data_IF_956734266387
#
_entry.id   IF_956734266387
#
_cell.length_a   1.000
_cell.length_b   1.000
_cell.length_c   1.000
_cell.angle_alpha   90.00
_cell.angle_beta   90.00
_cell.angle_gamma   90.00
#
_symmetry.space_group_name_H-M   'P 1'
#
loop_
_entity.id
_entity.type
_entity.pdbx_description
1 polymer ?
#
# COMPACT_ATOMS: atom_id res chain seq x y z
N UNK A 1 65.45 0.44 14.78
CA UNK A 1 66.57 1.35 14.14
C UNK A 1 66.78 0.96 12.79
N UNK A 2 66.51 1.94 11.65
CA UNK A 2 67.14 1.36 10.07
C UNK A 2 65.80 0.29 9.13
N UNK A 3 64.92 1.12 8.09
CA UNK A 3 65.53 2.01 7.29
C UNK A 3 64.99 1.44 5.75
N UNK A 4 64.72 2.08 5.27
CA UNK A 4 64.29 2.83 4.09
C UNK A 4 63.77 1.44 2.89
N UNK A 5 62.76 2.10 2.13
CA UNK A 5 62.38 1.86 0.55
C UNK A 5 60.91 2.78 0.26
N UNK A 6 60.38 3.50 -0.12
CA UNK A 6 60.82 4.17 -1.28
C UNK A 6 59.59 3.87 -2.36
N UNK A 7 58.69 4.51 -2.59
CA UNK A 7 58.10 4.74 -3.73
C UNK A 7 57.16 5.48 -4.07
N UNK A 8 56.54 6.79 -4.17
CA UNK A 8 56.28 7.78 -5.09
C UNK A 8 54.96 7.62 -5.56
N UNK A 9 54.13 8.26 -5.56
CA UNK A 9 53.99 9.75 -6.76
C UNK A 9 52.91 9.85 -7.57
N UNK A 10 51.76 10.98 -6.99
CA UNK A 10 51.58 12.02 -8.06
C UNK A 10 50.17 11.21 -7.95
N UNK A 11 48.60 12.75 -8.67
CA UNK A 11 48.59 14.09 -8.76
C UNK A 11 47.49 14.44 -8.26
N UNK A 12 46.95 15.19 -7.54
CA UNK A 12 46.58 17.10 -7.99
C UNK A 12 45.42 16.97 -8.65
N UNK A 13 44.89 18.39 -8.12
CA UNK A 13 43.42 19.48 -9.14
C UNK A 13 42.33 18.52 -8.63
N UNK A 14 42.27 19.87 -7.51
CA UNK A 14 41.91 21.83 -7.43
C UNK A 14 40.72 22.12 -8.00
N UNK A 15 39.68 22.62 -7.41
CA UNK A 15 39.20 23.84 -7.80
C UNK A 15 38.35 23.23 -8.87
N UNK A 16 36.42 24.17 -8.71
CA UNK A 16 35.85 24.92 -8.30
C UNK A 16 34.45 25.31 -8.32
N UNK A 17 34.26 26.15 -7.81
CA UNK A 17 32.79 27.14 -7.31
C UNK A 17 32.30 27.39 -8.24
N UNK A 18 31.16 26.99 -8.27
CA UNK A 18 29.87 28.45 -8.73
C UNK A 18 28.64 28.50 -8.07
N UNK A 19 27.88 29.37 -7.82
CA UNK A 19 26.61 29.37 -7.59
C UNK A 19 26.02 30.47 -8.11
N UNK A 20 24.92 30.51 -8.60
CA UNK A 20 23.71 31.50 -8.87
C UNK A 20 22.11 30.94 -9.24
N UNK A 21 21.50 31.26 -8.91
CA UNK A 21 20.26 31.94 -8.10
C UNK A 21 19.47 32.67 -9.50
N UNK A 22 18.24 32.09 -9.08
CA UNK A 22 16.92 33.55 -9.32
C UNK A 22 16.45 32.82 -10.71
N UNK A 23 14.92 32.45 -10.96
CA UNK A 23 14.28 33.87 -10.72
C UNK A 23 12.67 33.43 -10.71
N UNK A 24 11.88 33.55 -9.67
CA UNK A 24 10.62 33.94 -9.76
C UNK A 24 9.52 34.08 -11.14
N UNK A 25 8.25 33.75 -11.16
CA UNK A 25 7.25 34.36 -10.60
C UNK A 25 5.85 34.02 -11.21
N UNK A 26 4.80 34.14 -10.75
CA UNK A 26 3.60 33.95 -11.48
C UNK A 26 2.67 33.25 -12.25
N UNK A 27 1.49 32.46 -11.37
CA UNK A 27 0.31 32.49 -10.94
C UNK A 27 -0.95 32.82 -12.14
N UNK A 28 -1.85 31.90 -12.23
CA UNK A 28 -2.90 31.79 -12.43
C UNK A 28 -4.06 31.00 -11.03
N UNK A 29 -4.92 31.57 -10.80
CA UNK A 29 -5.93 31.34 -10.27
C UNK A 29 -6.96 31.58 -11.28
N UNK A 30 -7.87 30.34 -10.96
CA UNK A 30 -9.42 29.90 -12.18
C UNK A 30 -9.98 28.65 -11.75
N UNK A 31 -10.52 28.67 -10.48
CA UNK A 31 -12.19 28.65 -10.62
C UNK A 31 -12.80 27.77 -11.23
N UNK A 32 -13.22 26.60 -10.83
CA UNK A 32 -14.49 26.10 -11.26
C UNK A 32 -15.11 25.22 -10.04
N UNK A 33 -15.72 26.33 -9.11
CA UNK A 33 -16.82 25.60 -8.39
C UNK A 33 -17.78 25.09 -9.25
N UNK A 34 -18.27 23.71 -8.85
CA UNK A 34 -19.96 23.52 -8.75
C UNK A 34 -19.89 22.33 -7.79
N UNK A 35 -20.55 22.93 -6.72
CA UNK A 35 -21.74 22.12 -5.74
C UNK A 35 -22.65 21.37 -6.37
N UNK A 36 -22.45 20.23 -6.25
CA UNK A 36 -23.51 18.88 -6.52
C UNK A 36 -24.11 18.24 -5.24
N UNK A 37 -24.32 19.07 -4.27
CA UNK A 37 -25.09 18.83 -3.48
C UNK A 37 -26.45 18.12 -3.38
N UNK A 38 -26.90 17.42 -2.61
CA UNK A 38 -28.17 16.44 -2.69
C UNK A 38 -28.91 16.94 -3.96
N UNK A 39 -29.43 15.34 -4.22
CA UNK A 39 -30.60 14.76 -4.31
C UNK A 39 -30.62 13.51 -3.44
N UNK A 40 -31.34 13.49 -2.26
CA UNK A 40 -32.12 12.61 -1.58
C UNK A 40 -32.69 12.00 -2.51
N UNK A 41 -32.50 10.90 -2.94
CA UNK A 41 -33.65 10.14 -3.45
C UNK A 41 -34.08 9.03 -2.07
N UNK A 42 -34.90 9.28 -1.44
CA UNK A 42 -35.33 8.17 -0.47
C UNK A 42 -36.79 7.56 -1.34
N UNK A 43 -36.42 6.67 -1.60
CA UNK A 43 -37.58 5.50 -2.29
C UNK A 43 -36.49 4.01 -1.92
N UNK A 44 -37.44 3.74 -1.09
CA UNK A 44 -37.86 2.25 -0.31
C UNK A 44 -36.81 1.43 -0.62
N UNK A 45 -37.43 0.50 0.59
CA UNK A 45 -36.47 -0.73 1.44
C UNK A 45 -36.47 -1.78 0.67
N UNK A 46 -36.00 -1.92 -0.62
CA UNK A 46 -35.53 -3.23 -0.77
C UNK A 46 -33.88 -3.45 -0.13
N UNK A 47 -33.13 -4.16 0.71
CA UNK A 47 -31.80 -4.95 0.55
C UNK A 47 -31.15 -4.04 0.08
N UNK A 48 -30.51 -3.38 0.21
CA UNK A 48 -29.38 -2.58 -0.80
C UNK A 48 -28.47 -3.46 -1.95
N UNK A 49 -28.97 -3.41 -2.94
CA UNK A 49 -27.89 -4.09 -3.83
C UNK A 49 -27.03 -3.24 -4.18
N UNK A 50 -25.45 -3.74 -4.07
CA UNK A 50 -24.53 -3.32 -4.72
C UNK A 50 -24.82 -1.96 -5.77
N UNK A 51 -24.39 -0.96 -5.88
CA UNK A 51 -24.41 -0.03 -6.97
C UNK A 51 -23.47 -0.66 -8.36
N UNK A 52 -23.36 -0.26 -9.64
CA UNK A 52 -22.53 -0.50 -10.57
C UNK A 52 -21.21 -0.21 -10.00
N UNK A 53 -20.42 0.53 -8.93
CA UNK A 53 -19.45 1.19 -8.71
C UNK A 53 -18.90 0.52 -8.24
N UNK A 54 -19.87 -0.76 -7.34
CA UNK A 54 -19.20 -1.08 -5.88
C UNK A 54 -19.38 -2.90 -6.31
N UNK A 55 -20.02 -2.97 -7.75
CA UNK A 55 -20.19 -4.21 -8.34
C UNK A 55 -18.86 -4.67 -8.99
N UNK A 56 -18.21 -3.32 -9.85
CA UNK A 56 -16.95 -3.31 -10.30
C UNK A 56 -15.62 -3.53 -9.35
N UNK A 57 -15.66 -2.96 -8.45
CA UNK A 57 -15.07 -2.31 -7.19
C UNK A 57 -14.88 -4.36 -6.62
N UNK A 58 -15.73 -5.16 -6.67
CA UNK A 58 -15.68 -6.23 -6.05
C UNK A 58 -14.86 -6.84 -7.24
N UNK A 59 -14.95 -7.22 -8.21
CA UNK A 59 -14.08 -7.45 -9.46
C UNK A 59 -12.86 -7.29 -9.08
N UNK A 60 -12.41 -6.20 -9.25
CA UNK A 60 -11.18 -5.48 -9.01
C UNK A 60 -10.43 -6.39 -7.45
N UNK A 61 -11.63 -6.50 -6.65
CA UNK A 61 -11.20 -6.49 -5.27
C UNK A 61 -10.96 -9.10 -5.46
N UNK A 62 -11.63 -9.05 -6.16
CA UNK A 62 -11.16 -10.96 -6.52
C UNK A 62 -10.09 -10.94 -7.52
N UNK A 63 -10.15 -10.37 -8.22
CA UNK A 63 -8.69 -10.36 -8.99
C UNK A 63 -7.25 -10.04 -8.46
N UNK A 64 -7.01 -8.99 -7.06
CA UNK A 64 -6.40 -8.71 -6.35
C UNK A 64 -5.64 -10.21 -5.46
N UNK A 65 -6.90 -10.48 -4.60
CA UNK A 65 -7.08 -11.94 -3.87
C UNK A 65 -6.69 -12.95 -4.75
N UNK A 66 -7.04 -13.38 -6.24
CA UNK A 66 -6.61 -14.35 -6.69
C UNK A 66 -4.76 -14.17 -7.10
N UNK A 67 -4.06 -13.50 -6.95
CA UNK A 67 -2.73 -12.87 -6.98
C UNK A 67 -2.25 -12.60 -5.84
N UNK A 68 -2.62 -12.53 -4.62
CA UNK A 68 -1.89 -11.99 -3.43
C UNK A 68 -2.52 -12.28 -2.32
N UNK A 69 -2.25 -12.92 -1.37
CA UNK A 69 -2.70 -12.78 -0.10
C UNK A 69 -2.83 -11.41 0.29
N UNK A 70 -3.99 -10.50 0.46
CA UNK A 70 -4.76 -9.36 1.20
C UNK A 70 -5.21 -8.97 2.39
N UNK A 71 -4.95 -8.14 3.17
CA UNK A 71 -6.06 -7.81 4.44
C UNK A 71 -7.26 -7.40 4.05
N UNK A 72 -7.82 -6.97 4.59
CA UNK A 72 -9.31 -6.23 4.26
C UNK A 72 -8.95 -4.57 4.25
N UNK A 73 -7.66 -4.36 5.23
CA UNK A 73 -7.72 -2.86 5.37
C UNK A 73 -7.22 -2.37 3.36
N UNK A 74 -5.62 -3.43 3.48
CA UNK A 74 -4.78 -3.19 2.63
C UNK A 74 -5.62 -3.48 0.98
N UNK A 75 -6.88 -4.51 1.21
CA UNK A 75 -7.29 -4.47 0.05
C UNK A 75 -8.23 -3.32 -0.54
N UNK A 76 -8.84 -2.61 0.26
CA UNK A 76 -9.12 -1.47 0.41
C UNK A 76 -8.81 -0.15 0.08
N UNK A 77 -7.65 0.32 0.70
CA UNK A 77 -6.73 0.44 0.37
C UNK A 77 -6.14 0.44 -1.21
N UNK A 78 -5.85 -0.45 -1.77
CA UNK A 78 -5.27 -0.54 -3.28
C UNK A 78 -6.52 -0.53 -3.68
N UNK A 79 -7.73 -0.72 -3.51
CA UNK A 79 -9.17 -0.45 -4.47
C UNK A 79 -9.16 1.00 -4.37
N UNK A 80 -8.91 2.06 -3.15
CA UNK A 80 -9.38 3.43 -2.95
C UNK A 80 -7.67 4.21 -3.50
N UNK A 81 -7.31 3.85 -3.75
CA UNK A 81 -5.51 4.47 -4.37
C UNK A 81 -5.69 5.46 -5.61
N UNK A 82 -5.15 6.01 -5.64
CA UNK A 82 -5.59 6.84 -6.93
C UNK A 82 -3.70 6.13 -7.66
N UNK A 83 -2.98 5.46 -7.43
CA UNK A 83 -2.22 4.63 -8.24
C UNK A 83 -2.62 2.92 -8.38
N UNK A 84 -3.82 2.98 -7.62
CA UNK A 84 -4.45 1.42 -7.92
C UNK A 84 -5.72 1.84 -8.55
N UNK A 85 -7.32 1.35 -8.31
CA UNK A 85 -8.00 1.13 -9.03
C UNK A 85 -8.88 3.45 -8.94
N UNK A 86 -8.67 3.78 -7.86
CA UNK A 86 -9.12 5.10 -7.91
C UNK A 86 -10.79 4.94 -7.54
N UNK A 87 -11.32 3.89 -6.73
CA UNK A 87 -12.33 3.90 -6.06
C UNK A 87 -13.01 5.17 -5.08
N UNK A 88 -13.82 5.47 -5.24
CA UNK A 88 -14.40 5.92 -3.72
C UNK A 88 -13.90 4.72 -2.58
N UNK A 89 -13.86 5.47 -1.14
CA UNK A 89 -13.34 4.78 -0.17
C UNK A 89 -14.29 3.72 0.21
N UNK A 90 -16.07 4.65 -0.13
CA UNK A 90 -17.06 3.95 0.36
C UNK A 90 -17.57 2.53 -0.73
N UNK A 91 -17.16 2.92 -1.30
CA UNK A 91 -17.49 1.50 -2.69
C UNK A 91 -16.39 0.47 -2.48
N UNK A 92 -15.25 1.19 -2.58
CA UNK A 92 -13.85 0.01 -2.10
C UNK A 92 -14.77 -0.86 -0.82
N UNK A 93 -14.79 0.21 0.27
CA UNK A 93 -15.43 -0.81 1.67
C UNK A 93 -16.05 -1.42 1.21
N UNK A 94 -17.55 -0.61 0.27
CA UNK A 94 -18.97 -1.95 0.14
C UNK A 94 -17.99 -2.91 -0.27
N UNK A 95 -17.22 -3.02 -1.53
CA UNK A 95 -17.35 -3.79 -2.09
C UNK A 95 -16.16 -5.15 -1.72
N UNK A 96 -15.31 -4.60 -0.48
CA UNK A 96 -14.80 -5.95 0.19
C UNK A 96 -15.76 -6.11 1.04
N UNK A 97 -16.68 -5.62 2.07
CA UNK A 97 -17.65 -5.99 3.17
C UNK A 97 -18.24 -7.11 2.35
N UNK A 98 -18.42 -6.86 1.05
CA UNK A 98 -19.70 -7.90 0.46
C UNK A 98 -18.79 -9.21 0.19
N UNK A 99 -17.48 -9.39 -0.21
CA UNK A 99 -17.19 -10.94 0.05
C UNK A 99 -17.19 -11.76 1.42
N UNK A 100 -17.22 -12.72 0.91
CA UNK A 100 -16.90 -14.25 1.57
C UNK A 100 -15.67 -14.82 1.60
N UNK A 101 -14.66 -13.86 2.59
CA UNK A 101 -13.11 -13.78 2.36
C UNK A 101 -13.00 -14.59 3.80
N UNK A 102 -12.12 -15.43 3.69
CA UNK A 102 -11.22 -16.14 4.72
C UNK A 102 -9.86 -15.15 5.16
N UNK A 103 -9.84 -14.01 5.94
CA UNK A 103 -8.67 -12.92 6.21
C UNK A 103 -7.80 -13.93 6.66
N UNK A 104 -7.99 -14.35 7.84
CA UNK A 104 -6.90 -15.58 8.91
C UNK A 104 -6.23 -16.21 7.16
N UNK A 105 -6.49 -17.02 6.05
CA UNK A 105 -5.98 -17.74 4.83
C UNK A 105 -5.56 -16.80 4.06
N UNK A 106 -6.18 -15.29 4.16
CA UNK A 106 -5.29 -14.49 3.11
C UNK A 106 -3.74 -13.97 4.13
N UNK A 107 -3.63 -14.20 5.32
CA UNK A 107 -2.87 -13.89 6.36
C UNK A 107 -1.52 -14.89 6.09
N UNK A 108 -2.24 -15.72 6.02
CA UNK A 108 -1.14 -17.64 5.59
C UNK A 108 -0.85 -16.93 4.39
N UNK A 109 -1.13 -16.77 3.42
CA UNK A 109 -0.86 -16.57 2.04
C UNK A 109 0.28 -15.39 1.95
N UNK A 110 0.21 -14.45 2.48
CA UNK A 110 1.05 -12.99 2.55
C UNK A 110 2.08 -13.68 3.19
N UNK A 111 1.81 -14.43 5.02
CA UNK A 111 2.91 -15.06 5.25
C UNK A 111 3.93 -15.75 4.40
N UNK A 112 3.03 -16.97 3.76
CA UNK A 112 4.34 -17.76 3.29
C UNK A 112 4.59 -16.54 1.87
N UNK A 113 4.43 -15.73 1.07
CA UNK A 113 4.42 -15.18 0.25
C UNK A 113 6.12 -14.38 0.93
N UNK A 114 6.43 -13.86 1.66
CA UNK A 114 7.46 -12.94 2.57
C UNK A 114 8.36 -13.90 2.65
N UNK A 115 7.93 -15.23 3.69
CA UNK A 115 8.84 -16.23 3.57
C UNK A 115 10.03 -17.20 2.59
N UNK A 116 8.73 -16.92 1.39
CA UNK A 116 9.47 -17.36 0.25
C UNK A 116 10.59 -15.98 -0.43
N UNK A 117 10.14 -15.02 -0.39
CA UNK A 117 11.10 -14.52 -0.57
C UNK A 117 12.83 -13.68 0.39
N UNK A 118 12.28 -14.20 1.50
CA UNK A 118 12.97 -13.36 2.38
C UNK A 118 13.18 -14.42 3.42
N UNK A 119 14.28 -14.17 4.70
CA UNK A 119 13.99 -14.60 5.79
C UNK A 119 13.26 -13.86 6.40
N UNK A 120 12.28 -14.53 7.34
CA UNK A 120 11.92 -13.04 8.92
C UNK A 120 11.78 -14.45 10.63
N UNK A 121 11.82 -13.79 11.48
CA UNK A 121 11.52 -13.93 12.58
C UNK A 121 10.72 -13.97 13.19
N UNK A 122 9.68 -14.87 13.84
CA UNK A 122 8.65 -14.84 14.26
C UNK A 122 7.79 -13.15 14.33
N UNK A 123 8.17 -12.61 15.02
CA UNK A 123 7.83 -11.37 15.74
C UNK A 123 7.95 -10.31 14.47
N UNK A 124 9.30 -10.59 13.68
CA UNK A 124 9.52 -9.88 12.78
C UNK A 124 8.04 -10.06 10.89
N UNK A 125 7.86 -11.34 11.38
CA UNK A 125 6.67 -11.63 10.25
C UNK A 125 5.70 -10.73 10.67
N UNK A 126 5.07 -11.06 12.09
CA UNK A 126 4.11 -10.36 13.40
C UNK A 126 3.81 -8.95 12.60
N UNK A 127 5.00 -8.05 12.90
CA UNK A 127 5.11 -6.55 12.65
C UNK A 127 4.84 -6.60 11.21
N UNK A 128 5.15 -7.08 10.37
CA UNK A 128 5.21 -6.89 8.96
C UNK A 128 4.06 -7.05 8.07
N UNK A 129 3.21 -8.08 9.10
CA UNK A 129 1.69 -8.26 8.20
C UNK A 129 1.04 -7.19 8.84
N UNK A 130 0.74 -7.00 10.44
CA UNK A 130 0.38 -5.98 11.03
C UNK A 130 0.35 -4.49 10.84
N UNK A 131 1.49 -4.06 10.28
CA UNK A 131 2.00 -3.13 10.22
C UNK A 131 1.25 -2.17 9.49
N UNK A 132 0.77 -0.68 9.89
CA UNK A 132 0.42 0.21 9.36
C UNK A 132 0.86 0.81 7.62
N UNK A 133 1.95 0.42 7.27
CA UNK A 133 3.13 0.54 7.08
C UNK A 133 3.06 -0.48 5.77
N UNK A 134 2.53 -1.80 5.97
CA UNK A 134 2.70 -3.15 5.46
C UNK A 134 1.42 -3.77 4.93
N UNK A 135 1.02 -4.56 5.57
CA UNK A 135 -0.15 -5.27 5.39
C UNK A 135 -1.85 -5.08 5.95
N UNK A 136 -1.11 -4.31 6.61
CA UNK A 136 -2.00 -3.77 8.04
C UNK A 136 -3.65 -5.06 8.55
N UNK A 137 -2.91 -5.96 8.46
CA UNK A 137 -3.50 -7.05 9.37
C UNK A 137 -4.09 -6.84 10.60
N UNK A 138 -4.89 -7.33 11.15
CA UNK A 138 -5.45 -7.41 12.77
C UNK A 138 -4.58 -8.37 13.26
N UNK A 139 -4.07 -7.93 14.65
CA UNK A 139 -2.90 -8.40 15.06
C UNK A 139 -3.27 -10.22 15.72
N UNK A 140 -4.11 -10.57 15.59
CA UNK A 140 -5.05 -11.65 15.56
C UNK A 140 -4.57 -12.70 14.53
N UNK A 141 -5.19 -12.11 12.82
CA UNK A 141 -4.98 -12.51 11.56
C UNK A 141 -3.04 -12.64 11.42
N UNK A 142 -2.50 -11.44 11.90
CA UNK A 142 -0.97 -11.44 11.40
C UNK A 142 0.04 -12.76 12.26
N UNK A 143 -0.69 -13.11 13.62
CA UNK A 143 -0.04 -14.35 14.42
C UNK A 143 -0.32 -15.56 13.93
N UNK A 144 -1.63 -15.53 13.68
CA UNK A 144 -2.60 -16.69 12.82
C UNK A 144 -1.87 -16.86 11.54
N UNK A 145 -1.53 -15.98 10.72
CA UNK A 145 -0.65 -16.07 9.38
C UNK A 145 0.89 -16.50 9.86
N UNK A 146 1.35 -16.45 10.29
CA UNK A 146 2.55 -16.18 11.22
C UNK A 146 2.93 -17.73 11.22
N UNK A 147 2.21 -17.93 12.08
CA UNK A 147 2.12 -19.23 12.76
C UNK A 147 1.73 -20.30 12.19
N UNK A 148 0.92 -20.17 11.11
CA UNK A 148 0.42 -21.35 9.97
C UNK A 148 1.50 -21.37 8.99
N UNK A 149 2.15 -20.21 8.55
CA UNK A 149 3.10 -20.20 7.94
C UNK A 149 4.49 -20.94 8.50
N UNK A 150 4.88 -21.51 9.50
CA UNK A 150 5.47 -22.25 10.20
C UNK A 150 6.75 -20.92 10.54
N UNK A 151 6.77 -19.58 10.96
CA UNK A 151 7.62 -18.50 11.44
C UNK A 151 7.15 -18.72 12.98
N UNK A 152 6.57 -18.89 13.27
CA UNK A 152 6.11 -19.64 14.89
C UNK A 152 5.05 -20.90 14.94
#
# INVERSE_FOLDING_TARGET
MGGSGSDSSGDKEDTTASAQKNTESEKSTEESGTTKTKKKAKTEKAAPKLTKQQQNAVRSAKNYLEFAGFSREGLIRQLSSDAGDGYSDADATAAVDSLDVNWNAEAVESAKNYLDMTGFSCQGLIQQLSSSAGDRYTQKQAEYGAKKAGAC
#
